data_IF_797896070337
#
_entry.id   IF_797896070337
#
_cell.length_a   1.000
_cell.length_b   1.000
_cell.length_c   1.000
_cell.angle_alpha   90.00
_cell.angle_beta   90.00
_cell.angle_gamma   90.00
#
_symmetry.space_group_name_H-M   'P 1'
#
loop_
_entity.id
_entity.type
_entity.pdbx_description
1 polymer ?
#
# COMPACT_ATOMS: atom_id res chain seq x y z
N UNK A 1 -19.14 -1.31 -2.63
CA UNK A 1 -19.77 0.29 -2.39
C UNK A 1 -18.74 0.93 -3.60
N UNK A 2 -19.07 2.67 -3.91
CA UNK A 2 -18.22 3.14 -4.38
C UNK A 2 -18.29 4.41 -3.75
N UNK A 3 -17.07 5.59 -3.98
CA UNK A 3 -17.06 6.97 -3.65
C UNK A 3 -16.23 7.23 -5.33
N UNK A 4 -16.17 8.21 -5.39
CA UNK A 4 -15.70 9.27 -6.55
C UNK A 4 -14.77 10.50 -6.21
N UNK A 5 -13.51 10.52 -6.78
CA UNK A 5 -12.41 11.28 -6.42
C UNK A 5 -12.84 12.73 -6.94
N UNK A 6 -12.44 13.78 -6.77
CA UNK A 6 -12.24 15.19 -7.38
C UNK A 6 -12.31 14.99 -9.03
N UNK A 7 -11.26 13.95 -9.41
CA UNK A 7 -11.51 14.22 -10.96
C UNK A 7 -12.01 12.73 -11.64
N UNK A 8 -13.67 12.57 -10.97
CA UNK A 8 -14.19 11.55 -11.78
C UNK A 8 -14.26 10.23 -11.64
N UNK A 9 -12.85 9.55 -10.93
CA UNK A 9 -12.33 8.01 -10.85
C UNK A 9 -13.18 8.15 -9.60
N UNK A 10 -13.81 6.81 -10.10
CA UNK A 10 -14.58 5.98 -9.27
C UNK A 10 -14.08 4.64 -8.92
N UNK A 11 -13.87 4.72 -7.02
CA UNK A 11 -13.60 3.69 -6.58
C UNK A 11 -14.12 2.97 -5.78
N UNK A 12 -13.84 1.46 -6.08
CA UNK A 12 -14.85 0.32 -5.76
C UNK A 12 -13.42 -0.27 -4.49
N UNK A 13 -14.86 -0.39 -3.61
CA UNK A 13 -14.30 -0.62 -1.85
C UNK A 13 -15.76 -1.73 -0.87
N UNK A 14 -15.24 -2.83 -0.34
CA UNK A 14 -15.65 -3.16 0.67
C UNK A 14 -15.48 -2.72 2.11
N UNK A 15 -16.69 -2.50 2.95
CA UNK A 15 -16.33 -1.85 4.10
C UNK A 15 -17.44 -2.86 5.40
N UNK A 16 -16.34 -3.00 5.98
CA UNK A 16 -16.64 -4.23 7.40
C UNK A 16 -16.37 -3.27 8.96
N UNK A 17 -17.31 -3.47 9.54
CA UNK A 17 -17.39 -3.17 10.75
C UNK A 17 -18.49 -1.69 10.30
N UNK A 18 -19.29 -1.27 12.08
CA UNK A 18 -19.82 -0.16 11.94
C UNK A 18 -19.60 0.68 13.10
N UNK A 19 -18.74 1.77 13.02
CA UNK A 19 -18.69 2.71 14.28
C UNK A 19 -17.81 2.52 15.04
N UNK A 20 -16.98 1.96 14.39
CA UNK A 20 -15.26 1.86 15.13
C UNK A 20 -14.48 3.03 14.37
N UNK A 21 -13.40 2.64 14.99
CA UNK A 21 -12.54 3.55 14.22
C UNK A 21 -12.28 3.68 12.61
N UNK A 22 -12.04 4.58 11.93
CA UNK A 22 -12.12 4.28 10.56
C UNK A 22 -10.86 3.60 10.58
N UNK A 23 -10.29 2.69 9.58
CA UNK A 23 -9.14 2.31 8.43
C UNK A 23 -9.46 1.98 7.20
N UNK A 24 -8.45 2.45 6.36
CA UNK A 24 -8.40 2.54 5.05
C UNK A 24 -7.17 1.36 4.78
N UNK A 25 -7.35 0.11 4.15
CA UNK A 25 -6.17 -0.43 3.85
C UNK A 25 -5.37 0.13 2.17
N UNK A 26 -4.33 0.06 1.90
CA UNK A 26 -3.58 0.61 0.87
C UNK A 26 -3.29 -0.60 0.52
N UNK A 27 -3.76 -1.52 -0.23
CA UNK A 27 -2.61 -2.66 -0.65
C UNK A 27 -1.79 -2.29 -1.89
N UNK A 28 -0.76 -3.22 -1.93
CA UNK A 28 0.64 -3.14 -2.40
C UNK A 28 0.39 -3.51 -3.72
N UNK A 29 1.45 -4.21 -4.69
CA UNK A 29 1.71 -4.10 -5.87
C UNK A 29 0.93 -5.34 -6.02
N UNK A 30 -0.03 -5.36 -7.39
CA UNK A 30 -0.26 -6.99 -7.54
C UNK A 30 -2.48 -6.89 -6.51
N UNK A 31 -2.62 -6.74 -5.20
CA UNK A 31 -3.02 -6.71 -4.59
C UNK A 31 -4.09 -5.98 -5.16
N UNK A 32 -5.69 -6.79 -5.02
CA UNK A 32 -6.94 -6.14 -5.53
C UNK A 32 -8.12 -6.72 -5.01
N UNK A 33 -9.24 -6.64 -4.33
CA UNK A 33 -10.16 -7.16 -3.69
C UNK A 33 -10.43 -8.34 -4.27
N UNK A 34 -10.42 -8.42 -5.03
CA UNK A 34 -11.26 -9.91 -6.02
C UNK A 34 -9.74 -11.48 -5.89
N UNK A 35 -8.66 -10.81 -5.78
CA UNK A 35 -7.45 -11.49 -5.69
C UNK A 35 -7.09 -12.15 -4.80
N UNK A 36 -7.37 -11.18 -3.50
CA UNK A 36 -5.96 -11.34 -2.48
C UNK A 36 -7.31 -11.63 -0.96
N UNK A 37 -7.50 -13.14 -1.01
CA UNK A 37 -8.13 -13.58 0.02
C UNK A 37 -7.60 -13.39 1.82
N UNK A 38 -6.03 -12.89 1.56
CA UNK A 38 -5.47 -12.90 2.48
C UNK A 38 -5.70 -11.37 3.51
N UNK A 39 -5.64 -10.26 2.41
CA UNK A 39 -6.28 -9.13 2.98
C UNK A 39 -7.40 -9.32 3.19
N UNK A 40 -8.54 -9.50 2.77
CA UNK A 40 -10.11 -9.87 2.72
C UNK A 40 -9.99 -10.75 4.59
N UNK A 41 -9.55 -11.69 4.35
CA UNK A 41 -9.51 -12.11 5.76
C UNK A 41 -9.32 -10.77 6.78
N UNK A 42 -8.00 -10.25 6.75
CA UNK A 42 -7.43 -9.42 7.56
C UNK A 42 -8.70 -8.33 7.75
N UNK A 43 -9.16 -8.11 6.57
CA UNK A 43 -10.45 -6.84 6.93
C UNK A 43 -11.65 -7.41 8.12
N UNK A 44 -11.87 -8.74 7.60
CA UNK A 44 -13.08 -9.92 9.08
C UNK A 44 -12.31 -9.34 10.05
N UNK A 45 -10.96 -9.83 10.45
CA UNK A 45 -10.70 -10.00 11.55
C UNK A 45 -10.35 -8.49 12.25
N UNK A 46 -9.98 -7.24 11.30
CA UNK A 46 -10.17 -6.21 12.35
C UNK A 46 -11.59 -5.78 12.35
N UNK A 47 -12.22 -6.04 11.81
CA UNK A 47 -14.16 -5.47 11.77
C UNK A 47 -14.61 -6.20 13.12
N UNK A 48 -14.19 -7.55 12.88
CA UNK A 48 -14.43 -8.28 14.63
C UNK A 48 -13.78 -7.94 15.99
N UNK A 49 -12.72 -6.87 15.61
CA UNK A 49 -11.85 -6.28 16.96
C UNK A 49 -12.31 -4.82 17.08
N UNK A 50 -13.47 -4.29 16.88
CA UNK A 50 -14.33 -3.01 16.81
C UNK A 50 -14.16 -1.79 15.43
N UNK A 51 -12.79 -2.24 14.01
CA UNK A 51 -12.69 -0.99 13.34
C UNK A 51 -13.69 -1.15 12.33
N UNK A 52 -14.04 -0.06 12.10
CA UNK A 52 -15.13 0.25 10.79
C UNK A 52 -13.68 -0.05 9.66
N UNK A 53 -13.38 -0.86 8.93
CA UNK A 53 -12.48 -1.61 7.80
C UNK A 53 -13.18 -1.40 6.28
N UNK A 54 -12.05 -0.02 5.62
CA UNK A 54 -12.33 -0.25 4.12
C UNK A 54 -11.29 -0.75 2.98
N UNK A 55 -11.71 -1.65 2.28
CA UNK A 55 -10.73 -2.19 1.16
C UNK A 55 -11.04 -2.06 -0.11
N UNK A 56 -10.31 -1.18 -0.34
CA UNK A 56 -10.33 -0.69 -1.54
C UNK A 56 -10.21 -1.31 -3.00
N UNK A 57 -10.28 -1.34 -4.02
CA UNK A 57 -9.85 -1.56 -5.06
C UNK A 57 -8.75 -0.43 -5.35
N UNK A 58 -7.50 -0.08 -5.63
CA UNK A 58 -7.28 1.41 -5.95
C UNK A 58 -7.10 1.72 -7.59
N UNK A 59 -6.88 2.77 -7.79
CA UNK A 59 -7.65 3.52 -9.50
C UNK A 59 -6.68 2.40 -10.52
N UNK A 60 -7.76 2.21 -11.33
CA UNK A 60 -7.53 1.09 -12.43
C UNK A 60 -7.33 -0.42 -12.17
N UNK A 61 -7.77 -0.71 -11.24
CA UNK A 61 -7.70 -1.95 -10.37
C UNK A 61 -9.04 -2.54 -10.31
N UNK A 62 -9.23 -4.01 -10.49
CA UNK A 62 -10.74 -4.83 -9.93
C UNK A 62 -11.90 -4.37 -10.40
N UNK A 63 -12.68 -3.77 -9.91
CA UNK A 63 -13.80 -2.75 -9.87
C UNK A 63 -13.84 -1.00 -9.56
N UNK A 64 -12.46 -0.86 -9.53
CA UNK A 64 -12.63 0.64 -9.26
C UNK A 64 -12.30 1.08 -11.14
N UNK A 65 -12.29 2.45 -11.69
CA UNK A 65 -12.67 3.14 -12.57
C UNK A 65 -11.56 3.35 -13.24
N UNK A 66 -11.01 3.21 -14.14
CA UNK A 66 -9.63 3.65 -14.54
C UNK A 66 -9.12 5.35 -14.54
N UNK A 67 -7.68 5.57 -13.64
CA UNK A 67 -7.47 6.74 -13.41
C UNK A 67 -6.24 6.83 -13.54
N UNK A 68 -5.24 8.13 -13.30
CA UNK A 68 -4.06 8.14 -13.47
C UNK A 68 -3.61 7.56 -12.73
N UNK A 69 -2.10 6.44 -13.29
CA UNK A 69 -1.14 5.55 -12.49
C UNK A 69 -0.45 6.24 -12.19
N UNK A 70 -0.58 7.60 -11.39
CA UNK A 70 0.49 7.90 -10.55
C UNK A 70 0.40 8.42 -8.77
N UNK A 71 1.06 8.19 -8.13
CA UNK A 71 1.39 8.77 -6.90
C UNK A 71 0.18 9.78 -5.93
N UNK A 72 0.04 10.86 -7.00
CA UNK A 72 -0.63 11.73 -6.82
C UNK A 72 -2.78 11.23 -7.14
N UNK A 73 -2.68 10.58 -7.84
CA UNK A 73 -3.88 9.71 -8.50
C UNK A 73 -4.21 8.85 -7.38
N UNK A 74 -3.69 8.03 -6.71
CA UNK A 74 -3.67 7.22 -5.71
C UNK A 74 -3.71 8.28 -4.29
N UNK A 75 -3.17 9.33 -4.04
CA UNK A 75 -3.39 10.30 -2.74
C UNK A 75 -4.90 10.62 -2.93
N UNK A 76 -5.22 10.96 -3.69
CA UNK A 76 -6.88 11.35 -4.46
C UNK A 76 -7.95 10.17 -4.61
N UNK A 77 -7.61 9.30 -4.12
CA UNK A 77 -8.47 8.22 -4.19
C UNK A 77 -8.70 7.65 -2.66
N UNK A 78 -7.29 8.23 -2.00
CA UNK A 78 -7.46 8.06 -0.33
C UNK A 78 -8.12 9.18 0.09
N UNK A 79 -8.26 9.91 -0.48
CA UNK A 79 -8.39 11.51 0.61
C UNK A 79 -10.33 11.14 0.17
N UNK A 80 -10.55 11.09 -1.28
CA UNK A 80 -12.27 10.54 -1.26
C UNK A 80 -12.70 9.31 -0.42
N UNK A 81 -11.82 8.42 -0.25
CA UNK A 81 -12.48 7.28 0.88
C UNK A 81 -12.15 7.93 2.37
N UNK A 82 -11.49 9.07 2.57
CA UNK A 82 -11.65 9.52 3.97
C UNK A 82 -12.40 10.34 4.10
N UNK A 83 -12.96 10.93 2.53
CA UNK A 83 -14.00 11.89 3.46
C UNK A 83 -15.34 11.08 3.40
N UNK A 84 -15.15 10.40 2.57
CA UNK A 84 -16.91 9.07 2.91
C UNK A 84 -16.45 9.02 4.45
N UNK A 85 -15.70 8.27 5.05
CA UNK A 85 -15.28 8.19 5.91
C UNK A 85 -15.60 8.85 7.21
N UNK A 86 -16.07 10.18 7.07
CA UNK A 86 -16.27 11.88 7.70
C UNK A 86 -14.82 12.85 7.85
N UNK A 87 -13.97 12.46 7.47
CA UNK A 87 -12.90 13.31 7.27
C UNK A 87 -11.87 12.95 8.04
N UNK A 88 -11.59 11.56 8.75
CA UNK A 88 -10.51 11.06 9.27
C UNK A 88 -10.58 9.31 9.73
N UNK A 89 -9.66 9.22 9.64
CA UNK A 89 -9.14 7.56 9.09
C UNK A 89 -7.58 7.76 9.51
N UNK A 90 -7.59 6.12 10.05
CA UNK A 90 -6.03 5.71 9.96
C UNK A 90 -5.52 4.89 8.27
N UNK A 91 -4.56 4.92 7.55
CA UNK A 91 -4.32 4.12 7.47
C UNK A 91 -3.51 3.04 7.50
N UNK A 92 -3.63 1.79 6.86
CA UNK A 92 -2.66 0.45 7.16
C UNK A 92 -2.13 0.39 5.30
N UNK A 93 -0.92 0.40 5.27
CA UNK A 93 -0.24 0.38 4.12
C UNK A 93 0.52 -0.60 3.81
N UNK A 94 0.57 -1.75 3.17
CA UNK A 94 0.97 -3.10 2.83
C UNK A 94 2.11 -2.96 1.36
N UNK A 95 3.76 -3.44 2.13
CA UNK A 95 4.39 -3.54 0.55
C UNK A 95 4.61 -1.70 -0.02
N UNK A 96 4.60 -1.68 -1.19
CA UNK A 96 4.11 -0.64 -2.24
C UNK A 96 3.07 0.69 -1.48
N UNK A 97 2.39 0.08 -1.39
CA UNK A 97 1.14 0.58 -0.48
C UNK A 97 1.21 1.26 0.44
N UNK A 98 2.78 0.81 1.61
CA UNK A 98 2.77 1.97 2.53
C UNK A 98 3.53 2.79 2.46
N UNK A 99 4.42 3.47 0.98
CA UNK A 99 5.08 3.93 0.45
C UNK A 99 3.49 5.24 0.16
N UNK A 100 2.31 4.41 -0.68
CA UNK A 100 1.43 5.29 -0.67
C UNK A 100 0.37 5.50 0.31
N UNK A 101 0.43 5.01 1.38
CA UNK A 101 0.29 5.60 2.52
C UNK A 101 0.90 6.34 3.10
N UNK A 102 2.23 6.77 3.50
CA UNK A 102 3.64 8.26 3.31
C UNK A 102 3.06 9.36 2.84
N UNK A 103 2.81 9.24 1.81
CA UNK A 103 2.32 9.96 0.54
C UNK A 103 0.92 10.93 1.23
N UNK A 104 0.01 10.04 1.23
CA UNK A 104 -1.31 10.48 1.84
C UNK A 104 -1.21 11.01 2.91
N UNK A 105 -0.72 10.63 3.92
CA UNK A 105 -0.15 11.05 5.27
C UNK A 105 0.10 12.26 5.39
N UNK A 106 1.53 12.92 4.41
CA UNK A 106 2.03 13.65 4.16
C UNK A 106 1.49 14.66 3.71
N UNK A 107 0.33 14.60 2.71
CA UNK A 107 -0.59 15.13 2.22
C UNK A 107 -2.18 15.80 2.82
N UNK A 108 -2.42 14.86 3.50
CA UNK A 108 -3.95 15.02 4.25
C UNK A 108 -4.04 14.78 5.43
N UNK A 109 -4.55 15.72 6.08
CA UNK A 109 -4.39 16.21 7.63
C UNK A 109 -6.00 15.31 8.21
N UNK A 110 -7.17 15.00 7.04
CA UNK A 110 -7.73 13.71 7.93
C UNK A 110 -6.93 11.87 7.52
N UNK A 111 -5.70 12.37 7.75
CA UNK A 111 -5.06 10.83 7.97
C UNK A 111 -4.32 11.16 9.59
N UNK A 112 -4.82 10.24 10.48
CA UNK A 112 -4.11 10.36 11.82
C UNK A 112 -3.15 9.29 12.61
N UNK A 113 -3.12 8.47 11.83
CA UNK A 113 -2.37 7.55 12.52
C UNK A 113 -1.95 6.28 10.87
N UNK A 114 -0.67 6.17 11.10
CA UNK A 114 -0.05 4.88 9.97
C UNK A 114 0.40 3.78 11.07
N UNK A 115 -0.23 2.58 10.13
CA UNK A 115 0.52 1.23 10.26
C UNK A 115 0.99 0.28 9.15
N UNK A 116 2.37 0.31 8.83
CA UNK A 116 3.00 0.34 7.59
C UNK A 116 3.26 -1.19 7.84
N UNK A 117 3.41 -2.34 7.06
CA UNK A 117 3.68 -3.17 6.42
C UNK A 117 4.92 -3.30 6.01
N UNK A 118 6.21 -3.80 6.20
CA UNK A 118 7.44 -4.36 5.07
C UNK A 118 7.45 -3.44 3.81
N UNK A 119 7.31 -2.29 4.15
CA UNK A 119 7.53 -1.26 2.97
C UNK A 119 8.86 -0.96 2.26
N UNK A 120 9.30 -2.14 0.87
CA UNK A 120 10.60 -1.96 0.54
C UNK A 120 11.46 -0.56 -0.05
N UNK A 121 11.62 0.11 1.13
CA UNK A 121 12.40 1.65 0.63
C UNK A 121 13.73 0.96 0.45
N UNK A 122 14.68 1.72 -0.50
CA UNK A 122 15.87 1.99 -0.32
C UNK A 122 16.18 3.10 0.85
N UNK A 123 17.41 3.21 1.65
CA UNK A 123 17.86 3.66 2.45
C UNK A 123 18.93 4.75 2.43
N UNK A 124 19.06 4.58 0.85
CA UNK A 124 20.16 5.88 0.15
C UNK A 124 19.79 6.88 -0.65
N UNK A 125 18.62 6.71 -0.87
CA UNK A 125 17.64 7.53 -1.68
C UNK A 125 17.14 6.91 -2.71
N UNK A 126 16.28 7.43 -3.89
CA UNK A 126 15.30 6.76 -4.37
C UNK A 126 16.01 6.72 -5.87
N UNK A 127 16.94 6.72 -6.39
CA UNK A 127 17.77 6.60 -7.67
C UNK A 127 17.24 5.19 -8.06
N UNK A 128 17.64 4.36 -7.76
CA UNK A 128 17.16 3.10 -8.12
C UNK A 128 15.69 2.83 -8.53
N UNK A 129 14.76 3.03 -7.65
CA UNK A 129 13.56 3.18 -7.27
C UNK A 129 13.02 4.39 -8.84
N UNK A 130 13.43 5.34 -8.65
CA UNK A 130 13.21 6.28 -10.43
C UNK A 130 13.88 5.12 -11.40
N UNK A 131 14.85 4.91 -11.45
CA UNK A 131 15.26 3.86 -12.56
C UNK A 131 14.37 2.84 -12.98
N UNK A 132 13.72 2.13 -11.80
CA UNK A 132 13.25 1.06 -11.96
C UNK A 132 11.45 1.41 -12.61
N UNK A 133 11.08 2.58 -12.31
CA UNK A 133 9.67 3.37 -12.35
C UNK A 133 9.74 3.52 -13.98
N UNK A 134 11.40 4.29 -14.40
CA UNK A 134 11.24 4.98 -15.32
C UNK A 134 11.30 3.63 -16.68
N UNK A 135 11.70 2.62 -16.07
CA UNK A 135 11.81 1.58 -17.12
C UNK A 135 10.03 0.64 -16.86
N UNK A 136 9.62 0.72 -15.78
CA UNK A 136 8.04 0.14 -15.55
C UNK A 136 7.55 1.10 -17.06
N UNK A 137 7.73 2.59 -16.88
CA UNK A 137 6.39 3.61 -17.73
C UNK A 137 7.03 3.31 -19.24
N UNK A 138 8.58 3.02 -19.56
CA UNK A 138 8.47 2.45 -20.68
C UNK A 138 7.98 1.54 -21.31
N UNK A 139 7.75 0.23 -20.45
CA UNK A 139 6.82 -0.73 -21.16
C UNK A 139 5.21 -0.63 -21.02
N UNK A 140 4.84 0.51 -20.10
CA UNK A 140 3.67 1.07 -20.31
C UNK A 140 3.44 1.91 -21.61
N UNK A 141 4.15 2.45 -22.04
CA UNK A 141 3.86 3.05 -23.37
C UNK A 141 4.01 2.46 -24.59
N UNK A 142 5.06 1.04 -24.44
CA UNK A 142 4.95 0.05 -25.19
C UNK A 142 3.65 -0.78 -25.55
N UNK A 143 3.22 -0.95 -24.71
CA UNK A 143 1.36 -0.91 -24.71
C UNK A 143 1.98 -2.88 -24.46
N UNK A 144 2.47 -3.11 -23.47
CA UNK A 144 2.81 -4.54 -23.16
C UNK A 144 2.73 -4.68 -21.77
N UNK A 145 1.67 -5.26 -21.21
CA UNK A 145 1.09 -5.44 -19.52
C UNK A 145 2.22 -6.29 -18.94
N UNK A 146 2.15 -7.64 -19.94
CA UNK A 146 3.18 -8.38 -19.17
C UNK A 146 4.62 -8.44 -19.47
N UNK A 147 4.93 -7.52 -20.06
CA UNK A 147 6.31 -7.49 -19.90
C UNK A 147 6.65 -5.84 -18.73
N UNK A 148 5.53 -5.38 -18.56
CA UNK A 148 5.27 -4.57 -17.31
C UNK A 148 5.54 -5.67 -15.91
N UNK A 149 4.91 -5.75 -15.77
CA UNK A 149 4.39 -7.44 -14.87
C UNK A 149 5.96 -8.05 -14.40
N UNK A 150 7.11 -8.56 -15.53
CA UNK A 150 7.55 -9.78 -15.59
C UNK A 150 8.87 -8.51 -14.69
N UNK A 151 9.04 -7.21 -15.52
CA UNK A 151 10.17 -6.39 -14.69
C UNK A 151 9.67 -6.03 -13.47
N UNK A 152 8.87 -5.84 -13.28
CA UNK A 152 8.12 -4.79 -11.82
C UNK A 152 8.28 -6.13 -11.06
N UNK A 153 8.06 -7.76 -11.18
CA UNK A 153 8.67 -8.17 -10.11
C UNK A 153 9.88 -9.28 -10.77
N UNK A 154 10.68 -8.35 -11.44
CA UNK A 154 12.56 -9.11 -11.03
C UNK A 154 13.17 -9.10 -9.89
N UNK A 155 13.84 -9.79 -9.67
CA UNK A 155 14.54 -10.24 -8.19
C UNK A 155 13.45 -10.92 -7.39
N UNK A 156 11.83 -10.68 -7.34
CA UNK A 156 10.99 -11.53 -6.68
C UNK A 156 11.12 -12.89 -6.42
N UNK A 157 10.52 -13.92 -5.31
CA UNK A 157 9.93 -14.88 -6.11
C UNK A 157 8.73 -15.35 -7.23
N UNK A 158 9.68 -16.45 -7.93
CA UNK A 158 9.57 -16.64 -9.26
C UNK A 158 7.97 -17.38 -9.48
N UNK A 159 7.60 -17.88 -8.04
CA UNK A 159 6.02 -18.29 -8.11
C UNK A 159 4.89 -16.87 -8.28
N UNK A 160 5.63 -15.73 -7.58
CA UNK A 160 4.52 -14.93 -7.82
C UNK A 160 3.89 -14.22 -9.26
N UNK A 161 5.37 -14.62 -9.58
CA UNK A 161 5.29 -13.87 -11.36
C UNK A 161 4.01 -15.33 -11.94
N UNK A 162 4.27 -16.46 -11.69
CA UNK A 162 3.75 -17.72 -11.95
C UNK A 162 2.32 -17.72 -11.55
N UNK A 163 1.94 -17.24 -10.49
CA UNK A 163 0.51 -17.12 -9.67
C UNK A 163 -0.11 -15.74 -10.75
N UNK A 164 0.59 -14.59 -10.74
CA UNK A 164 -0.30 -13.91 -11.85
C UNK A 164 -0.80 -13.92 -13.31
N UNK A 165 0.41 -14.64 -13.63
CA UNK A 165 0.11 -14.91 -15.03
C UNK A 165 -0.62 -16.57 -15.80
N UNK A 166 -0.39 -17.31 -15.14
CA UNK A 166 -0.15 -18.65 -14.64
C UNK A 166 -2.07 -19.18 -14.37
N UNK A 167 -2.30 -17.67 -13.33
CA UNK A 167 -3.40 -18.29 -12.99
C UNK A 167 -4.89 -18.12 -13.84
N UNK A 168 -6.20 -18.42 -12.90
CA UNK A 168 -7.49 -18.04 -13.56
C UNK A 168 -7.72 -15.98 -13.38
N UNK A 169 -6.71 -15.07 -12.82
CA UNK A 169 -7.34 -14.09 -12.69
C UNK A 169 -6.37 -13.28 -13.88
N UNK A 170 -5.29 -13.98 -14.64
CA UNK A 170 -4.11 -13.03 -15.64
C UNK A 170 -5.15 -12.19 -16.33
N UNK A 171 -6.27 -12.68 -16.68
CA UNK A 171 -6.42 -11.17 -17.07
C UNK A 171 -6.87 -10.02 -16.72
N UNK A 172 -7.59 -9.78 -15.07
CA UNK A 172 -7.26 -9.31 -14.32
C UNK A 172 -5.75 -8.46 -13.66
N UNK A 173 -4.64 -9.28 -13.77
CA UNK A 173 -3.24 -9.06 -13.83
C UNK A 173 -2.68 -7.97 -14.80
N UNK A 174 -3.12 -8.03 -15.60
CA UNK A 174 -2.59 -7.76 -16.83
C UNK A 174 -3.46 -6.45 -17.56
N UNK A 175 -4.69 -6.07 -16.86
CA UNK A 175 -5.23 -4.85 -16.91
C UNK A 175 -4.61 -4.33 -15.43
N UNK A 176 -4.51 -4.44 -14.27
CA UNK A 176 -3.59 -3.77 -13.41
C UNK A 176 -2.36 -2.92 -13.78
N UNK A 177 -1.55 -4.18 -14.76
CA UNK A 177 0.04 -4.08 -15.14
C UNK A 177 0.42 -2.25 -15.27
N UNK A 178 -0.80 -1.22 -15.82
CA UNK A 178 -0.17 0.02 -15.92
C UNK A 178 -0.14 0.53 -14.30
N UNK A 179 -1.00 0.39 -13.96
CA UNK A 179 -0.92 1.01 -12.23
C UNK A 179 0.42 0.63 -11.95
N UNK A 180 1.19 -0.28 -12.25
CA UNK A 180 2.51 -0.71 -11.02
C UNK A 180 3.47 0.97 -11.13
N UNK A 181 3.01 1.59 -12.23
CA UNK A 181 3.47 2.71 -12.49
C UNK A 181 3.89 3.88 -11.03
N UNK A 182 2.00 3.71 -10.51
CA UNK A 182 1.81 4.26 -9.53
C UNK A 182 2.52 4.03 -7.80
N UNK A 183 2.88 2.56 -7.91
CA UNK A 183 3.29 2.27 -7.32
C UNK A 183 4.87 2.23 -7.04
N UNK A 184 5.82 2.15 -8.39
CA UNK A 184 7.17 2.41 -8.19
C UNK A 184 7.70 4.12 -8.25
N UNK A 185 6.44 5.20 -8.31
CA UNK A 185 6.40 6.49 -8.14
C UNK A 185 6.75 6.87 -6.47
N UNK A 186 5.74 5.88 -5.70
CA UNK A 186 5.83 5.99 -4.34
C UNK A 186 6.81 5.45 -3.94
N UNK A 187 7.51 4.56 -4.19
CA UNK A 187 8.64 3.74 -3.44
C UNK A 187 9.81 4.64 -3.64
N UNK A 188 9.80 5.48 -4.49
CA UNK A 188 10.86 6.71 -5.39
C UNK A 188 10.71 7.80 -4.65
N UNK A 189 9.29 8.50 -4.50
CA UNK A 189 9.29 9.43 -3.98
C UNK A 189 9.52 9.26 -1.94
N UNK A 190 9.21 8.18 -1.60
CA UNK A 190 9.12 8.10 -0.40
C UNK A 190 11.02 7.47 0.21
N UNK A 191 11.97 6.58 -0.84
CA UNK A 191 12.88 6.71 -0.65
C UNK A 191 13.55 8.36 -0.46
N UNK A 192 13.30 9.41 -1.57
CA UNK A 192 13.68 9.95 -1.78
C UNK A 192 13.50 11.45 -0.85
N UNK A 193 12.37 11.16 -0.13
CA UNK A 193 12.06 11.72 1.53
C UNK A 193 12.46 11.49 2.56
N UNK A 194 12.58 9.82 2.21
CA UNK A 194 13.49 9.37 3.80
C UNK A 194 14.80 10.36 3.98
N UNK A 195 15.48 10.18 2.46
CA UNK A 195 16.73 10.60 3.05
C UNK A 195 17.00 12.09 2.61
N UNK A 196 16.58 12.81 2.50
CA UNK A 196 16.75 13.98 1.93
C UNK A 196 15.77 14.95 3.68
N UNK A 197 15.44 13.79 4.63
CA UNK A 197 14.38 14.58 5.72
C UNK A 197 13.22 14.92 5.61
N UNK A 198 12.72 15.18 4.07
CA UNK A 198 11.16 15.81 3.81
C UNK A 198 10.23 14.34 4.73
N UNK A 199 10.11 13.49 4.59
CA UNK A 199 9.33 12.60 5.41
C UNK A 199 9.30 12.92 6.64
N UNK A 200 10.30 12.91 7.49
CA UNK A 200 10.44 13.61 9.00
C UNK A 200 9.73 14.69 9.06
N UNK A 201 9.60 15.46 8.53
CA UNK A 201 8.86 17.01 8.43
C UNK A 201 7.39 16.78 7.70
N UNK A 202 6.90 16.05 7.30
CA UNK A 202 5.85 16.00 6.36
C UNK A 202 4.70 15.00 7.19
N UNK A 203 5.71 14.11 7.46
CA UNK A 203 4.35 12.45 8.21
C UNK A 203 5.04 12.76 9.75
N UNK A 204 3.75 13.76 10.11
CA UNK A 204 3.98 13.79 11.59
C UNK A 204 3.26 12.86 12.86
N UNK A 205 2.12 12.24 12.32
CA UNK A 205 1.20 11.31 12.74
C UNK A 205 2.39 9.92 13.24
N UNK A 206 1.32 9.50 14.31
CA UNK A 206 1.79 8.15 15.28
C UNK A 206 1.63 7.17 14.20
N UNK A 207 2.99 6.54 13.69
CA UNK A 207 3.43 5.39 13.26
C UNK A 207 3.90 4.17 13.61
N UNK A 208 3.38 2.86 13.13
CA UNK A 208 3.91 1.79 13.61
C UNK A 208 4.09 0.90 12.40
N UNK A 209 5.58 0.79 12.64
CA UNK A 209 6.37 0.04 11.37
C UNK A 209 6.45 -1.57 11.51
N UNK A 210 5.94 -2.12 11.08
CA UNK A 210 6.07 -4.11 11.13
C UNK A 210 6.65 -4.53 10.25
N UNK A 211 7.21 -6.15 10.80
CA UNK A 211 8.13 -6.53 9.66
C UNK A 211 7.33 -8.14 10.27
N UNK A 212 7.99 -9.21 9.44
CA UNK A 212 7.63 -10.18 9.89
C UNK A 212 8.45 -10.92 11.02
N UNK A 213 8.53 -12.31 11.19
CA UNK A 213 9.30 -12.23 12.55
C UNK A 213 10.43 -13.41 11.49
N UNK A 214 10.49 -13.85 9.85
CA UNK A 214 11.31 -13.73 9.34
C UNK A 214 11.73 -13.31 8.47
N UNK A 215 11.23 -11.58 8.46
CA UNK A 215 11.31 -10.74 7.30
C UNK A 215 12.81 -10.96 6.33
N UNK A 216 12.73 -10.52 5.41
CA UNK A 216 14.09 -10.59 4.38
C UNK A 216 14.91 -9.12 4.88
N UNK A 217 16.18 -9.28 5.25
CA UNK A 217 16.96 -7.96 5.79
C UNK A 217 16.93 -7.28 5.52
N UNK A 218 16.49 -6.68 3.50
CA UNK A 218 16.10 -5.03 3.58
C UNK A 218 14.92 -4.63 3.50
N UNK A 219 13.70 -5.89 4.16
CA UNK A 219 12.50 -4.90 4.76
C UNK A 219 12.96 -4.70 6.45
N UNK A 220 13.76 -5.28 6.81
CA UNK A 220 14.20 -4.59 8.21
C UNK A 220 15.10 -3.44 8.35
N UNK A 221 15.91 -3.62 7.44
CA UNK A 221 16.58 -2.30 6.98
C UNK A 221 15.69 -1.00 7.08
N UNK A 222 14.98 -0.97 6.01
CA UNK A 222 13.90 -0.08 5.43
C UNK A 222 13.10 0.57 7.10
N UNK A 223 12.48 -0.91 7.74
CA UNK A 223 11.72 -0.28 8.93
C UNK A 223 12.63 0.01 9.87
N UNK A 224 13.71 0.08 10.00
CA UNK A 224 14.86 0.55 11.24
C UNK A 224 14.79 2.20 10.62
N UNK A 225 15.34 2.02 9.77
CA UNK A 225 15.12 3.65 8.71
C UNK A 225 13.78 4.35 9.06
N UNK A 226 12.87 3.96 8.40
CA UNK A 226 11.35 4.53 8.85
C UNK A 226 11.56 5.04 10.36
N UNK A 227 11.66 4.11 11.68
CA UNK A 227 11.62 4.27 13.03
C UNK A 227 12.29 5.64 13.26
N UNK A 228 13.82 5.69 12.90
CA UNK A 228 14.75 6.22 12.72
C UNK A 228 14.37 7.94 12.44
N UNK A 229 13.94 7.97 11.35
CA UNK A 229 13.41 9.16 10.57
C UNK A 229 12.29 10.23 11.03
N UNK A 230 11.06 9.29 11.28
CA UNK A 230 9.62 10.11 11.34
C UNK A 230 9.63 9.71 13.34
N UNK A 231 9.17 11.31 13.38
CA UNK A 231 9.42 11.54 15.03
C UNK A 231 8.54 11.09 15.77
N UNK A 232 7.56 10.25 15.49
CA UNK A 232 6.72 9.88 16.48
C UNK A 232 6.43 8.00 15.69
N UNK A 233 7.37 7.47 15.42
CA UNK A 233 7.17 5.78 14.87
C UNK A 233 7.60 5.02 16.12
N UNK A 234 6.82 3.92 15.89
CA UNK A 234 7.45 2.53 16.80
C UNK A 234 7.80 1.40 16.08
N UNK A 235 8.29 0.28 16.03
CA UNK A 235 8.39 -1.12 15.91
C UNK A 235 8.11 -1.79 16.24
N UNK A 236 6.94 -2.75 15.32
CA UNK A 236 6.76 -4.11 16.26
C UNK A 236 6.93 -5.19 14.92
N UNK A 237 7.21 -6.36 15.44
CA UNK A 237 7.45 -7.90 14.45
C UNK A 237 5.62 -8.62 14.83
N UNK A 238 5.64 -8.90 13.84
CA UNK A 238 4.52 -10.29 13.60
C UNK A 238 4.82 -11.09 13.03
N UNK A 239 4.19 -12.57 13.68
CA UNK A 239 3.97 -14.33 13.14
C UNK A 239 4.32 -13.43 11.27
N UNK A 240 4.97 -14.22 10.72
CA UNK A 240 4.89 -14.07 9.56
C UNK A 240 6.19 -14.06 9.00
N UNK A 241 6.64 -14.78 7.78
CA UNK A 241 7.61 -15.30 6.52
C UNK A 241 7.25 -14.83 5.19
N UNK A 242 8.04 -14.56 4.42
CA UNK A 242 8.48 -14.28 3.13
C UNK A 242 7.41 -13.06 2.37
N UNK A 243 7.77 -12.15 3.41
CA UNK A 243 6.72 -11.02 3.23
C UNK A 243 4.68 -11.52 3.24
N UNK A 244 4.67 -12.41 3.52
CA UNK A 244 3.19 -13.00 4.10
C UNK A 244 3.28 -12.54 5.36
N UNK A 245 1.58 -12.59 5.94
CA UNK A 245 1.19 -12.85 7.62
C UNK A 245 -0.08 -13.74 7.94
N UNK A 246 0.20 -14.28 9.28
CA UNK A 246 -1.45 -14.60 9.90
C UNK A 246 -2.40 -13.56 10.26
N UNK A 247 -4.00 -13.47 9.78
CA UNK A 247 -4.32 -12.27 9.44
C UNK A 247 -4.84 -12.27 10.96
N UNK A 248 -5.29 -13.12 11.88
CA UNK A 248 -5.57 -12.75 13.24
C UNK A 248 -4.34 -12.47 13.53
N UNK A 249 -3.18 -12.47 13.66
CA UNK A 249 -2.09 -11.84 14.49
C UNK A 249 -1.56 -10.42 14.02
N UNK A 250 -1.56 -10.50 13.07
CA UNK A 250 -1.79 -8.97 12.40
C UNK A 250 -2.59 -8.33 13.01
N UNK A 251 -4.14 -8.84 13.05
CA UNK A 251 -4.89 -8.28 13.13
C UNK A 251 -5.40 -6.99 14.38
N UNK A 252 -4.07 -8.20 15.67
CA UNK A 252 -4.29 -8.20 17.00
C UNK A 252 -3.06 -6.64 17.67
N UNK A 253 -1.76 -7.12 16.21
CA UNK A 253 -0.49 -5.57 16.22
C UNK A 253 -1.71 -4.89 15.62
N UNK A 254 -2.02 -4.27 14.65
CA UNK A 254 -2.79 -3.56 13.86
C UNK A 254 -3.91 -3.00 15.15
N UNK A 255 -4.71 -3.31 15.52
CA UNK A 255 -5.60 -2.75 17.01
C UNK A 255 -4.29 -2.05 17.87
N UNK A 256 -3.83 -2.74 18.03
CA UNK A 256 -3.23 -2.07 19.25
C UNK A 256 -2.12 -0.85 19.06
N UNK A 257 -1.72 -0.90 17.45
CA UNK A 257 -0.97 0.36 17.21
C UNK A 257 -1.67 1.63 17.14
N UNK A 258 -3.29 1.35 16.90
CA UNK A 258 -4.50 2.26 16.88
C UNK A 258 -5.22 3.20 17.94
N UNK A 259 -5.06 2.10 19.08
CA UNK A 259 -5.13 2.55 20.44
C UNK A 259 -4.39 3.85 20.61
#
# INVERSE_FOLDING_TARGET
>A
MYVTTDDGVRIAYDREGAGGRPLVLVGGLGQMRGTDPATRTLTSELAARGLDVVHPDRPGRGDSGDGPATLAGEVAAIRALVDELGGRAALYGSSSGGAIALAAAAELPGVDRLVLWEVPLGTSGGAEAWEWHAGIVERVAAGDPEAVLRFATEGMPPEWLEGMLGGPDRERYLRLAPTVAADAEALAWAADALADGTLARSVTVPTTVLTGSTAWPFFVEAADALVAALPDASRAEVPGAEHGWVPADLADVVVTALD
#
